data_IF_616837104413
#
_entry.id   IF_616837104413
#
_cell.length_a   1.000
_cell.length_b   1.000
_cell.length_c   1.000
_cell.angle_alpha   90.00
_cell.angle_beta   90.00
_cell.angle_gamma   90.00
#
_symmetry.space_group_name_H-M   'P 1'
#
loop_
_entity.id
_entity.type
_entity.pdbx_description
1 polymer ?
#
# COMPACT_ATOMS: atom_id res chain seq x y z
N UNK A 1 -10.63 -0.62 12.80
CA UNK A 1 -9.39 -0.41 12.57
C UNK A 1 -9.22 0.30 11.78
N UNK A 2 -7.98 1.36 11.93
CA UNK A 2 -7.39 2.74 11.36
C UNK A 2 -7.47 2.41 9.78
N UNK A 3 -6.68 1.03 9.58
CA UNK A 3 -6.61 0.53 7.91
C UNK A 3 -8.21 0.27 7.05
N UNK A 4 -8.63 -0.50 7.96
CA UNK A 4 -10.46 -1.08 6.92
C UNK A 4 -11.07 0.27 6.63
N UNK A 5 -10.99 0.79 7.70
CA UNK A 5 -11.46 2.21 8.04
C UNK A 5 -11.51 3.46 6.48
N UNK A 6 -9.83 3.26 6.16
CA UNK A 6 -9.07 4.45 5.46
C UNK A 6 -9.50 3.45 3.69
N UNK A 7 -9.37 2.05 4.03
CA UNK A 7 -9.77 1.37 2.93
C UNK A 7 -11.36 1.40 2.10
N UNK A 8 -12.40 1.35 2.78
CA UNK A 8 -13.73 1.49 2.48
C UNK A 8 -13.55 2.62 2.35
N UNK A 9 -13.01 3.88 3.30
CA UNK A 9 -13.61 5.07 2.42
C UNK A 9 -13.02 5.32 0.79
N UNK A 10 -11.28 4.63 0.75
CA UNK A 10 -11.15 4.88 -0.87
C UNK A 10 -11.96 3.78 -1.69
N UNK A 11 -12.48 2.66 -1.51
CA UNK A 11 -13.51 1.96 -2.00
C UNK A 11 -14.59 3.02 -2.21
N UNK A 12 -15.37 3.59 -1.72
CA UNK A 12 -16.26 4.40 -1.58
C UNK A 12 -16.39 5.52 -2.82
N UNK A 13 -15.37 5.82 -2.24
CA UNK A 13 -14.88 7.35 -3.67
C UNK A 13 -14.59 6.22 -5.36
N UNK A 14 -14.35 5.90 -4.94
CA UNK A 14 -13.90 4.40 -6.14
C UNK A 14 -15.15 4.07 -6.83
N UNK A 15 -15.87 3.34 -6.11
CA UNK A 15 -17.51 3.18 -6.21
C UNK A 15 -18.05 4.37 -6.79
N UNK A 16 -18.03 5.43 -6.61
CA UNK A 16 -19.09 6.78 -6.90
C UNK A 16 -18.41 7.31 -8.28
N UNK A 17 -16.76 7.11 -8.23
CA UNK A 17 -16.50 7.42 -9.65
C UNK A 17 -16.70 6.60 -11.00
N UNK A 18 -16.98 5.28 -10.65
CA UNK A 18 -17.47 4.16 -11.24
C UNK A 18 -18.64 4.48 -11.81
N UNK A 19 -19.69 4.97 -10.65
CA UNK A 19 -21.25 5.10 -10.95
C UNK A 19 -20.78 6.22 -12.42
N UNK A 20 -20.23 7.20 -12.42
CA UNK A 20 -20.02 7.91 -13.26
C UNK A 20 -19.68 7.17 -15.01
N UNK A 21 -18.67 6.86 -14.22
CA UNK A 21 -17.86 5.84 -16.07
C UNK A 21 -18.82 5.21 -16.38
N UNK A 22 -19.18 4.27 -15.66
CA UNK A 22 -20.11 3.63 -16.39
C UNK A 22 -21.83 4.09 -17.16
N UNK A 23 -22.12 5.28 -16.73
CA UNK A 23 -22.84 6.18 -17.45
C UNK A 23 -22.69 6.70 -18.44
N UNK A 24 -21.60 7.08 -18.75
CA UNK A 24 -21.03 8.36 -20.08
C UNK A 24 -20.13 7.10 -20.70
N UNK A 25 -20.25 5.58 -20.44
CA UNK A 25 -19.64 4.95 -21.45
C UNK A 25 -21.01 4.08 -22.51
N UNK A 26 -22.30 4.81 -22.03
CA UNK A 26 -23.63 4.22 -22.74
C UNK A 26 -24.03 5.73 -23.81
N UNK A 27 -24.57 4.72 -24.76
CA UNK A 27 -24.90 5.31 -25.71
C UNK A 27 -25.47 6.70 -26.21
N UNK A 28 -24.26 7.58 -27.13
CA UNK A 28 -24.31 9.38 -26.37
C UNK A 28 -24.60 9.82 -24.92
N UNK A 29 -23.72 10.22 -24.70
CA UNK A 29 -24.14 10.27 -22.90
C UNK A 29 -23.95 11.59 -22.78
N UNK A 30 -24.62 12.43 -22.16
CA UNK A 30 -24.24 13.83 -21.61
C UNK A 30 -24.45 14.43 -20.83
N UNK A 31 -23.95 15.28 -20.31
CA UNK A 31 -24.13 16.04 -18.70
C UNK A 31 -25.29 17.44 -19.12
N UNK A 32 -26.12 17.59 -18.83
CA UNK A 32 -27.14 18.65 -18.35
C UNK A 32 -27.01 19.36 -17.15
N UNK A 33 -26.83 20.94 -17.41
CA UNK A 33 -27.31 21.20 -16.13
C UNK A 33 -27.85 22.77 -16.52
N UNK A 34 -28.86 23.57 -15.74
CA UNK A 34 -29.58 24.63 -15.80
C UNK A 34 -28.77 25.64 -15.08
N UNK A 35 -28.34 26.65 -15.67
CA UNK A 35 -27.86 27.55 -15.38
C UNK A 35 -28.45 28.98 -14.80
N UNK A 36 -28.60 28.78 -13.79
CA UNK A 36 -29.87 30.19 -13.63
C UNK A 36 -28.85 31.69 -13.67
N UNK A 37 -28.09 32.05 -14.14
CA UNK A 37 -27.51 33.20 -14.00
C UNK A 37 -27.80 33.54 -15.51
N UNK A 38 -27.56 32.94 -16.43
CA UNK A 38 -27.82 32.92 -18.41
C UNK A 38 -29.47 32.77 -18.41
N UNK A 39 -30.25 32.31 -17.41
CA UNK A 39 -31.42 31.63 -17.61
C UNK A 39 -31.33 30.30 -19.28
N UNK A 40 -30.31 29.72 -18.86
CA UNK A 40 -30.18 28.30 -19.84
C UNK A 40 -29.62 27.16 -19.71
N UNK A 41 -29.83 26.33 -20.47
CA UNK A 41 -29.13 24.63 -20.26
C UNK A 41 -27.98 24.78 -20.49
N UNK A 42 -27.23 24.29 -19.96
CA UNK A 42 -25.57 23.91 -20.29
C UNK A 42 -25.66 22.42 -20.65
N UNK A 43 -25.22 22.04 -21.97
CA UNK A 43 -24.77 20.74 -22.39
C UNK A 43 -23.54 20.21 -22.34
N UNK A 44 -23.19 19.22 -21.94
CA UNK A 44 -22.07 18.81 -22.16
C UNK A 44 -22.16 17.17 -22.82
N UNK A 45 -21.65 17.38 -24.09
CA UNK A 45 -21.62 15.43 -25.16
C UNK A 45 -20.21 15.52 -24.59
N UNK A 46 -20.46 13.74 -24.06
CA UNK A 46 -19.30 12.85 -23.63
C UNK A 46 -18.88 12.31 -24.78
N UNK A 47 -17.69 13.17 -25.76
CA UNK A 47 -17.18 12.36 -27.17
C UNK A 47 -16.46 11.27 -26.45
N UNK A 48 -15.53 10.83 -27.62
CA UNK A 48 -14.44 9.96 -27.29
C UNK A 48 -12.91 10.40 -26.37
N UNK A 49 -12.69 11.58 -26.60
CA UNK A 49 -12.07 12.30 -25.83
C UNK A 49 -12.28 12.25 -24.54
N UNK A 50 -13.41 12.93 -24.05
CA UNK A 50 -13.55 13.38 -22.47
C UNK A 50 -13.84 11.41 -21.88
N UNK A 51 -14.38 10.76 -22.50
CA UNK A 51 -14.81 9.20 -21.74
C UNK A 51 -13.20 8.71 -21.46
N UNK A 52 -12.01 8.69 -22.75
CA UNK A 52 -11.38 8.09 -22.30
C UNK A 52 -10.28 8.89 -21.30
N UNK A 53 -10.74 10.41 -20.87
CA UNK A 53 -9.80 11.16 -20.47
C UNK A 53 -10.35 10.34 -18.37
N UNK A 54 -11.62 9.81 -18.40
CA UNK A 54 -12.48 9.42 -17.27
C UNK A 54 -11.57 7.78 -16.84
N UNK A 55 -11.99 6.73 -18.41
CA UNK A 55 -11.64 5.69 -17.95
C UNK A 55 -9.82 5.66 -17.58
N UNK A 56 -9.01 6.54 -17.79
CA UNK A 56 -7.78 6.62 -18.09
C UNK A 56 -7.55 6.59 -16.52
N UNK A 57 -8.52 7.93 -15.71
CA UNK A 57 -8.08 8.31 -14.45
C UNK A 57 -8.55 7.12 -13.46
N UNK A 58 -9.18 6.17 -13.75
CA UNK A 58 -9.28 5.01 -12.65
C UNK A 58 -8.10 4.55 -12.71
N UNK A 59 -6.62 4.45 -13.21
CA UNK A 59 -5.88 4.08 -12.93
C UNK A 59 -4.91 4.73 -11.54
N UNK A 60 -4.99 6.28 -11.42
CA UNK A 60 -4.54 7.13 -10.30
C UNK A 60 -5.30 6.40 -8.96
N UNK A 61 -6.41 6.63 -9.31
CA UNK A 61 -7.67 6.03 -8.04
C UNK A 61 -7.25 4.93 -7.51
N UNK A 62 -7.14 3.80 -8.82
CA UNK A 62 -6.96 2.38 -7.97
C UNK A 62 -5.47 2.11 -8.02
N UNK A 63 -4.63 3.08 -7.85
CA UNK A 63 -2.95 2.60 -7.62
C UNK A 63 -3.26 3.54 -6.20
N UNK A 64 -3.94 4.66 -5.74
CA UNK A 64 -4.07 5.01 -4.54
C UNK A 64 -4.10 4.01 -3.96
N UNK A 65 -5.28 3.38 -3.89
CA UNK A 65 -6.01 2.25 -3.25
C UNK A 65 -5.19 1.36 -3.03
N UNK A 66 -4.12 1.01 -3.81
CA UNK A 66 -3.17 0.35 -3.45
C UNK A 66 -1.97 0.79 -2.56
N UNK A 67 -1.80 2.27 -3.36
CA UNK A 67 -0.40 2.58 -2.00
C UNK A 67 -0.65 2.88 -0.99
N UNK A 68 -1.63 3.56 -0.50
CA UNK A 68 -2.83 4.02 0.77
C UNK A 68 -2.72 2.31 1.72
N UNK A 69 -3.25 1.80 1.23
CA UNK A 69 -3.57 0.20 1.75
C UNK A 69 -2.49 -0.18 2.82
N UNK A 70 -1.12 -0.30 1.66
CA UNK A 70 -0.23 -0.84 2.02
C UNK A 70 0.55 0.44 2.92
N UNK A 71 0.84 1.64 3.30
CA UNK A 71 1.03 2.52 3.86
C UNK A 71 0.72 2.37 5.08
N UNK A 72 -0.87 2.30 5.03
CA UNK A 72 -1.74 2.47 6.13
C UNK A 72 -1.49 1.16 7.05
N UNK A 73 -1.21 0.04 6.11
CA UNK A 73 -0.62 -1.18 7.03
C UNK A 73 0.56 -1.22 7.80
N UNK A 74 1.48 -0.83 7.18
CA UNK A 74 3.01 -0.57 7.59
C UNK A 74 3.09 0.31 8.91
N UNK A 75 2.32 1.29 8.56
CA UNK A 75 2.15 2.11 9.91
C UNK A 75 1.31 1.51 11.12
N UNK A 76 0.18 0.90 10.89
CA UNK A 76 -0.33 0.52 12.43
C UNK A 76 -0.13 -0.43 12.97
N UNK A 77 1.26 -1.28 12.00
CA UNK A 77 2.09 -2.26 12.69
C UNK A 77 3.01 -2.15 13.25
N UNK A 78 3.58 -0.45 13.02
CA UNK A 78 4.57 0.89 13.66
C UNK A 78 3.93 1.11 14.81
N UNK A 79 2.79 1.64 14.80
CA UNK A 79 2.27 1.77 15.88
C UNK A 79 1.79 0.86 16.98
N UNK A 80 1.37 -0.28 16.60
CA UNK A 80 1.26 -1.82 17.44
C UNK A 80 2.48 -1.82 17.85
N UNK A 81 3.60 -2.16 17.25
CA UNK A 81 5.07 -2.32 18.45
C UNK A 81 5.77 -1.50 18.90
N UNK A 82 5.05 -0.25 18.52
CA UNK A 82 5.55 1.44 19.68
C UNK A 82 4.76 1.56 20.91
N UNK A 83 3.50 0.81 20.98
CA UNK A 83 2.29 1.55 21.64
C UNK A 83 2.90 1.12 23.15
N UNK A 84 2.34 2.45 23.81
CA UNK A 84 2.23 2.71 25.11
C UNK A 84 1.61 1.27 25.90
N UNK A 85 0.49 0.40 25.30
CA UNK A 85 0.11 -0.63 25.81
C UNK A 85 1.01 -1.38 26.32
N UNK A 86 2.32 -1.46 25.73
CA UNK A 86 2.92 -2.74 25.87
C UNK A 86 4.08 -1.79 27.44
N UNK A 87 3.87 -2.89 28.46
CA UNK A 87 4.27 -2.24 29.74
C UNK A 87 5.27 -3.22 30.10
N UNK A 88 6.21 -3.51 30.24
CA UNK A 88 7.29 -2.58 30.00
C UNK A 88 7.48 -2.27 28.61
N UNK A 89 7.72 -0.69 27.83
CA UNK A 89 7.79 -1.12 26.20
C UNK A 89 8.57 -1.92 25.51
N UNK A 90 8.52 -2.09 24.58
CA UNK A 90 9.38 -3.61 23.88
C UNK A 90 10.56 -3.17 23.60
N UNK A 91 11.62 -4.00 23.89
CA UNK A 91 12.99 -3.39 23.27
C UNK A 91 13.25 -4.63 21.82
N UNK A 92 14.66 -4.22 21.93
CA UNK A 92 15.57 -4.85 20.31
C UNK A 92 15.21 -6.51 20.82
N UNK A 93 15.27 -6.86 21.87
CA UNK A 93 14.98 -8.36 22.25
C UNK A 93 13.93 -9.01 21.83
N UNK A 94 12.70 -8.32 22.46
CA UNK A 94 11.40 -8.29 22.40
C UNK A 94 10.64 -9.30 20.93
N UNK A 95 11.26 -9.00 20.18
CA UNK A 95 10.12 -8.71 18.68
C UNK A 95 11.58 -9.90 17.95
N UNK A 96 10.72 -10.71 17.01
CA UNK A 96 11.38 -11.53 15.96
C UNK A 96 12.21 -10.72 15.24
N UNK A 97 13.37 -11.54 14.51
CA UNK A 97 14.53 -11.43 13.84
C UNK A 97 14.13 -10.80 12.44
N UNK A 98 12.42 -10.83 11.73
CA UNK A 98 12.42 -10.23 10.66
C UNK A 98 12.47 -8.84 11.45
N UNK A 99 11.69 -8.25 12.01
CA UNK A 99 11.50 -6.98 12.96
C UNK A 99 12.79 -5.81 12.80
N UNK A 100 13.65 -6.80 13.98
CA UNK A 100 14.93 -6.58 14.49
C UNK A 100 15.49 -6.03 12.74
N UNK A 101 16.16 -6.60 11.76
CA UNK A 101 16.76 -6.38 10.67
C UNK A 101 15.59 -5.58 9.93
N UNK A 102 14.58 -5.22 9.78
CA UNK A 102 13.77 -4.24 8.90
C UNK A 102 14.22 -2.97 10.53
N UNK A 103 14.37 -2.94 11.33
CA UNK A 103 14.83 -1.58 12.26
C UNK A 103 16.20 -1.79 12.03
N UNK A 104 17.28 -2.39 12.28
CA UNK A 104 18.73 -2.33 11.63
C UNK A 104 18.79 -1.70 9.99
N UNK A 105 18.29 -2.23 9.09
CA UNK A 105 18.42 -1.83 8.07
C UNK A 105 17.90 -0.27 7.51
N UNK A 106 17.35 0.56 8.90
CA UNK A 106 17.28 1.77 8.85
C UNK A 106 17.77 2.26 9.41
N UNK A 107 17.91 2.30 10.86
CA UNK A 107 18.96 2.73 11.48
C UNK A 107 20.31 3.01 11.39
N UNK A 108 20.95 1.73 10.80
CA UNK A 108 22.61 1.13 10.45
C UNK A 108 22.59 1.53 8.80
N UNK A 109 22.79 2.99 8.17
CA UNK A 109 23.95 3.16 6.96
C UNK A 109 25.28 2.72 6.42
N UNK A 110 25.45 1.48 6.30
CA UNK A 110 26.46 1.30 5.39
C UNK A 110 27.36 2.00 4.52
N UNK A 111 27.67 2.51 4.45
CA UNK A 111 29.05 3.21 3.41
C UNK A 111 30.36 2.70 3.45
N UNK A 112 30.75 1.92 2.12
CA UNK A 112 32.18 1.06 2.02
C UNK A 112 33.23 2.21 2.84
N UNK A 113 32.99 3.59 2.26
CA UNK A 113 34.35 4.31 2.01
C UNK A 113 34.38 5.12 3.40
N UNK A 114 33.69 4.51 4.99
CA UNK A 114 33.44 4.80 6.14
C UNK A 114 34.93 4.38 6.50
N UNK A 115 35.40 5.45 7.49
CA UNK A 115 36.85 5.16 7.96
C UNK A 115 36.79 4.26 9.29
N UNK A 116 37.77 3.37 9.78
CA UNK A 116 37.45 2.71 10.88
C UNK A 116 36.55 3.33 11.90
N UNK A 117 37.25 4.47 12.12
CA UNK A 117 36.76 5.21 13.74
C UNK A 117 35.37 5.71 13.24
N UNK A 118 34.41 5.63 12.32
CA UNK A 118 33.05 6.12 11.91
C UNK A 118 32.50 4.43 12.11
N UNK A 119 33.32 3.55 11.65
CA UNK A 119 32.42 2.27 11.63
C UNK A 119 32.52 2.13 13.07
N UNK A 120 33.31 2.22 14.16
CA UNK A 120 33.73 2.05 15.75
C UNK A 120 32.78 3.07 16.67
N UNK A 121 32.44 4.07 16.20
CA UNK A 121 31.59 4.65 16.82
C UNK A 121 30.14 4.92 16.49
N UNK A 122 29.56 4.10 15.42
CA UNK A 122 28.38 3.91 14.77
C UNK A 122 28.09 2.11 15.61
N UNK A 123 28.64 1.46 15.59
CA UNK A 123 28.38 0.24 16.71
C UNK A 123 28.18 0.32 17.70
N UNK A 124 29.30 1.23 18.56
CA UNK A 124 28.84 2.02 20.36
C UNK A 124 27.31 2.69 20.44
N UNK A 125 27.29 3.18 19.20
CA UNK A 125 26.06 4.13 18.76
C UNK A 125 24.43 2.92 19.10
N UNK A 126 24.70 2.18 17.78
CA UNK A 126 24.05 0.60 18.16
C UNK A 126 23.68 -0.14 19.05
N UNK A 127 25.26 -0.29 19.75
CA UNK A 127 24.90 -1.18 20.77
C UNK A 127 24.13 -0.73 22.05
N UNK A 128 24.55 1.12 22.10
CA UNK A 128 23.43 1.95 23.50
C UNK A 128 22.19 1.54 22.94
N UNK A 129 21.89 1.53 22.01
CA UNK A 129 20.23 1.95 21.65
C UNK A 129 19.72 0.36 21.59
N UNK A 130 20.59 -0.84 21.42
CA UNK A 130 20.23 -1.90 21.64
C UNK A 130 19.46 -2.52 23.04
N UNK A 131 20.85 -1.90 23.76
CA UNK A 131 20.51 -2.58 25.18
C UNK A 131 19.63 -1.39 26.13
N UNK A 132 19.89 -0.18 26.10
CA UNK A 132 19.44 0.59 26.63
C UNK A 132 17.79 1.38 26.32
N UNK A 133 17.60 1.39 25.24
CA UNK A 133 16.58 2.47 24.75
C UNK A 133 15.69 1.11 24.52
N UNK A 134 14.22 1.74 24.00
CA UNK A 134 12.84 0.82 23.40
C UNK A 134 13.10 1.49 22.27
N UNK A 135 12.69 -0.50 21.68
CA UNK A 135 13.01 -0.28 20.39
C UNK A 135 11.66 0.83 19.31
N UNK A 136 12.05 1.58 18.49
CA UNK A 136 11.00 2.75 17.79
C UNK A 136 11.03 2.37 16.34
N UNK A 137 9.84 2.33 15.76
CA UNK A 137 9.55 2.42 14.17
C UNK A 137 9.02 3.21 13.95
N UNK A 138 9.27 4.43 12.74
CA UNK A 138 8.90 5.29 12.29
C UNK A 138 8.71 5.40 11.11
N UNK A 139 7.59 6.29 10.43
CA UNK A 139 7.27 6.25 9.62
C UNK A 139 8.23 6.55 8.40
N UNK A 140 9.08 7.46 8.42
CA UNK A 140 10.21 7.66 7.46
C UNK A 140 10.95 6.30 7.02
N UNK A 141 10.89 5.52 8.01
CA UNK A 141 11.36 3.68 7.64
C UNK A 141 10.27 3.09 6.39
N UNK A 142 9.98 3.19 6.66
CA UNK A 142 8.90 3.16 4.88
C UNK A 142 9.76 2.84 3.57
N UNK A 143 10.12 1.62 3.49
CA UNK A 143 10.75 1.57 2.19
C UNK A 143 9.68 0.81 0.92
N UNK A 144 8.47 1.01 0.86
CA UNK A 144 7.97 0.61 -0.60
C UNK A 144 8.60 1.83 -1.49
N UNK A 145 8.62 1.46 -2.15
CA UNK A 145 8.94 2.21 -3.84
C UNK A 145 8.10 2.59 -4.02
N UNK A 146 8.00 3.68 -5.05
CA UNK A 146 6.46 4.45 -5.73
C UNK A 146 6.52 3.42 -7.15
N UNK A 147 6.27 2.41 -6.77
CA UNK A 147 6.19 1.61 -7.89
C UNK A 147 5.49 -0.06 -6.98
N UNK A 148 4.43 0.26 -6.48
CA UNK A 148 4.38 -1.18 -6.10
C UNK A 148 3.13 -1.97 -6.72
N UNK A 149 3.60 -3.66 -6.83
CA UNK A 149 2.84 -4.30 -7.52
C UNK A 149 2.11 -5.45 -6.22
N UNK A 150 1.84 -6.47 -6.92
CA UNK A 150 1.38 -7.40 -5.45
C UNK A 150 2.35 -8.57 -5.44
N UNK A 151 3.71 -8.02 -6.08
CA UNK A 151 5.02 -9.11 -5.18
C UNK A 151 5.66 -7.79 -4.05
N UNK A 152 5.79 -7.11 -4.19
CA UNK A 152 6.52 -5.62 -3.31
C UNK A 152 5.56 -5.47 -2.23
N UNK A 153 3.86 -5.29 -2.49
CA UNK A 153 3.26 -5.71 -0.91
C UNK A 153 3.74 -7.38 -0.40
N UNK A 154 3.74 -7.97 -0.89
CA UNK A 154 4.03 -9.58 -0.13
C UNK A 154 5.81 -9.37 0.36
N UNK A 155 6.12 -8.95 -0.51
CA UNK A 155 7.94 -8.45 0.29
C UNK A 155 7.78 -7.31 1.32
N UNK A 156 7.04 -6.84 1.15
CA UNK A 156 6.74 -5.55 2.44
C UNK A 156 6.56 -6.01 3.79
N UNK A 157 5.13 -6.55 4.02
CA UNK A 157 4.84 -8.00 4.22
C UNK A 157 5.62 -8.53 5.12
N UNK A 158 6.13 -9.36 4.46
CA UNK A 158 7.66 -10.18 4.77
C UNK A 158 8.82 -9.69 5.66
N UNK A 159 8.98 -8.63 5.34
CA UNK A 159 9.90 -7.75 5.52
C UNK A 159 9.47 -7.56 6.86
N UNK A 160 8.53 -7.52 7.40
CA UNK A 160 8.40 -7.41 8.82
C UNK A 160 7.91 -8.67 9.79
N UNK A 161 7.96 -10.08 8.81
CA UNK A 161 7.58 -11.08 9.29
C UNK A 161 5.98 -11.19 9.43
N UNK A 162 5.21 -10.37 8.66
CA UNK A 162 3.91 -10.88 8.70
C UNK A 162 3.51 -12.26 7.60
N UNK A 163 2.98 -12.86 7.98
CA UNK A 163 2.39 -14.13 7.75
C UNK A 163 1.58 -14.13 6.27
N UNK A 164 1.83 -14.23 5.22
CA UNK A 164 0.64 -13.91 3.87
C UNK A 164 0.18 -14.66 3.12
N UNK A 165 0.38 -16.36 3.83
CA UNK A 165 -0.18 -17.21 3.95
C UNK A 165 -1.83 -16.98 2.77
N UNK A 166 -2.26 -16.12 3.58
CA UNK A 166 -3.69 -15.80 2.92
C UNK A 166 -3.82 -15.15 1.62
N UNK A 167 -2.63 -14.40 0.93
CA UNK A 167 -2.52 -13.68 -0.23
C UNK A 167 -2.04 -14.65 -1.46
N UNK A 168 -1.87 -15.87 -0.81
CA UNK A 168 -1.95 -16.68 -2.00
C UNK A 168 -3.35 -17.54 -2.56
N UNK A 169 -4.01 -17.69 -1.40
CA UNK A 169 -5.59 -18.17 -1.37
C UNK A 169 -6.14 -17.34 -2.83
N UNK A 170 -6.98 -17.67 -3.64
CA UNK A 170 -7.80 -17.30 -5.00
C UNK A 170 -6.74 -16.14 -5.79
N UNK A 171 -5.42 -15.72 -5.28
CA UNK A 171 -4.41 -14.87 -6.30
C UNK A 171 -3.92 -15.85 -7.75
N UNK A 172 -4.42 -15.30 -8.46
CA UNK A 172 -4.06 -15.86 -9.62
C UNK A 172 -3.13 -14.79 -10.78
N UNK A 173 -1.96 -15.32 -10.99
CA UNK A 173 -0.66 -14.28 -11.35
C UNK A 173 -1.50 -14.01 -12.83
N UNK A 174 -1.66 -14.66 -13.68
CA UNK A 174 -2.51 -14.28 -15.10
C UNK A 174 -3.88 -13.26 -14.62
N UNK A 175 -4.57 -13.44 -13.57
CA UNK A 175 -5.38 -12.08 -13.43
C UNK A 175 -5.30 -10.89 -12.39
N UNK A 176 -4.84 -11.80 -11.13
CA UNK A 176 -4.43 -10.60 -10.48
C UNK A 176 -3.09 -9.30 -10.91
N UNK A 177 -1.98 -10.56 -10.63
CA UNK A 177 -0.64 -10.20 -10.80
C UNK A 177 -0.81 -8.91 -12.54
N UNK A 178 -1.26 -9.10 -13.18
CA UNK A 178 -1.89 -8.56 -14.96
C UNK A 178 -2.44 -7.60 -14.28
N UNK A 179 -3.41 -7.44 -13.39
CA UNK A 179 -4.44 -6.17 -12.95
C UNK A 179 -3.53 -4.84 -12.28
N UNK A 180 -2.69 -5.55 -10.86
CA UNK A 180 -1.85 -4.90 -10.28
C UNK A 180 -0.51 -4.16 -11.27
N UNK A 181 -0.42 -4.96 -12.22
CA UNK A 181 1.01 -4.52 -13.42
C UNK A 181 0.22 -3.57 -13.99
N UNK A 182 -0.79 -3.62 -14.59
CA UNK A 182 -1.25 -2.71 -15.75
C UNK A 182 -1.55 -1.41 -14.80
N UNK A 183 -2.19 -1.23 -13.87
CA UNK A 183 -2.44 -0.24 -13.47
C UNK A 183 -1.85 0.76 -12.62
N UNK A 184 -0.26 -0.46 -12.09
CA UNK A 184 1.08 0.42 -12.02
C UNK A 184 1.49 1.11 -13.06
N UNK A 185 1.29 0.60 -14.12
CA UNK A 185 2.41 0.89 -15.10
C UNK A 185 1.70 2.33 -15.75
N UNK A 186 0.59 2.00 -16.12
CA UNK A 186 -0.45 3.31 -16.37
C UNK A 186 -0.24 4.71 -15.49
N UNK A 187 -0.49 4.64 -14.30
CA UNK A 187 0.06 5.30 -13.51
C UNK A 187 1.09 5.96 -13.70
N UNK A 188 2.34 5.44 -14.03
CA UNK A 188 3.64 5.43 -14.02
C UNK A 188 3.92 6.14 -15.14
N UNK A 189 3.09 5.88 -16.35
CA UNK A 189 2.84 6.63 -17.61
C UNK A 189 2.48 7.99 -17.48
N UNK A 190 1.20 8.06 -16.71
CA UNK A 190 0.32 9.36 -16.74
C UNK A 190 0.98 10.31 -15.68
N UNK A 191 2.24 9.81 -14.34
CA UNK A 191 2.28 10.81 -13.56
C UNK A 191 4.17 10.85 -14.42
N UNK A 192 4.21 10.57 -15.38
CA UNK A 192 5.98 10.98 -15.80
C UNK A 192 5.94 11.69 -16.99
N UNK A 193 4.39 11.66 -17.52
CA UNK A 193 4.10 12.56 -18.68
C UNK A 193 4.19 11.70 -19.67
N UNK A 194 4.54 10.48 -20.09
CA UNK A 194 5.17 9.57 -21.05
C UNK A 194 3.57 9.01 -21.45
N UNK A 195 2.70 9.19 -21.24
CA UNK A 195 1.35 9.38 -22.40
C UNK A 195 0.01 10.16 -21.32
N UNK A 196 -0.84 10.87 -22.54
CA UNK A 196 -1.78 11.68 -21.96
C UNK A 196 -2.85 10.64 -21.35
N UNK A 197 -3.66 10.80 -21.22
CA UNK A 197 -5.26 10.22 -20.21
C UNK A 197 -5.87 9.81 -21.59
N UNK A 198 -6.07 10.84 -22.63
CA UNK A 198 -7.30 10.01 -23.46
C UNK A 198 -6.58 8.94 -24.31
N UNK A 199 -5.32 8.90 -24.86
CA UNK A 199 -4.12 8.01 -25.17
C UNK A 199 -4.00 6.55 -24.53
N UNK A 200 -3.79 7.00 -23.18
CA UNK A 200 -4.37 5.79 -22.29
C UNK A 200 -5.50 4.87 -22.31
N UNK A 201 -6.56 5.71 -22.12
CA UNK A 201 -7.86 5.28 -21.90
C UNK A 201 -8.41 5.10 -22.92
N UNK A 202 -8.27 5.13 -24.25
CA UNK A 202 -8.63 4.17 -25.65
C UNK A 202 -9.11 2.50 -25.62
N UNK A 203 -8.50 2.13 -24.84
CA UNK A 203 -7.46 0.54 -24.83
C UNK A 203 -8.88 0.18 -23.44
N UNK A 204 -9.11 0.64 -22.85
CA UNK A 204 -9.80 -0.16 -21.51
C UNK A 204 -11.21 0.17 -21.43
N UNK A 205 -11.89 -0.04 -21.70
CA UNK A 205 -13.60 -0.35 -21.39
C UNK A 205 -13.58 -0.29 -20.23
N UNK A 206 -14.87 0.18 -19.26
CA UNK A 206 -15.49 -0.03 -18.15
C UNK A 206 -15.74 -1.30 -17.85
N UNK A 207 -16.19 -2.40 -18.46
CA UNK A 207 -15.73 -3.23 -18.01
C UNK A 207 -14.53 -4.25 -17.49
N UNK A 208 -13.52 -3.66 -18.42
CA UNK A 208 -12.18 -3.76 -18.06
C UNK A 208 -11.31 -3.63 -16.75
N UNK A 209 -12.05 -2.13 -16.18
CA UNK A 209 -11.44 -1.27 -15.38
C UNK A 209 -12.12 -1.99 -14.25
N UNK A 210 -13.46 -2.30 -14.50
CA UNK A 210 -13.99 -3.21 -13.38
C UNK A 210 -13.86 -4.15 -12.77
N UNK A 211 -13.10 -4.81 -14.06
CA UNK A 211 -12.38 -6.05 -13.09
C UNK A 211 -11.19 -5.55 -12.69
N UNK A 212 -10.62 -4.72 -12.38
CA UNK A 212 -9.06 -4.78 -12.43
C UNK A 212 -9.55 -3.96 -11.13
N UNK A 213 -10.49 -3.07 -10.79
CA UNK A 213 -11.09 -2.85 -9.34
C UNK A 213 -11.61 -3.87 -8.26
N UNK A 214 -12.26 -5.50 -8.72
CA UNK A 214 -12.23 -6.28 -8.11
C UNK A 214 -11.38 -6.90 -8.01
N UNK A 215 -10.26 -7.14 -8.74
CA UNK A 215 -9.04 -8.02 -8.16
C UNK A 215 -8.20 -7.58 -7.59
N UNK A 216 -7.98 -6.06 -7.66
CA UNK A 216 -7.41 -5.42 -6.55
C UNK A 216 -7.99 -5.03 -5.27
N UNK A 217 -9.12 -5.29 -5.23
CA UNK A 217 -9.61 -5.38 -3.88
C UNK A 217 -9.84 -6.53 -3.13
N UNK A 218 -9.88 -7.33 -3.49
CA UNK A 218 -9.88 -8.97 -3.56
C UNK A 218 -8.74 -8.74 -2.69
N UNK A 219 -7.59 -8.69 -3.68
CA UNK A 219 -5.68 -9.26 -3.22
C UNK A 219 -6.00 -8.17 -1.73
N UNK A 220 -6.44 -6.47 -1.81
CA UNK A 220 -5.91 -5.91 -1.06
C UNK A 220 -6.73 -6.16 0.77
N UNK A 221 -8.24 -6.73 0.30
CA UNK A 221 -8.53 -7.19 1.74
C UNK A 221 -7.75 -8.41 2.01
N UNK A 222 -7.66 -9.34 1.41
CA UNK A 222 -6.62 -10.68 1.72
C UNK A 222 -5.57 -9.93 2.91
N UNK A 223 -4.56 -8.75 2.32
CA UNK A 223 -3.64 -8.57 3.10
C UNK A 223 -4.32 -8.34 3.71
N UNK A 224 -5.42 -6.89 4.68
CA UNK A 224 -5.62 -6.37 5.35
C UNK A 224 -5.87 -7.61 6.40
N UNK A 225 -6.70 -8.44 6.43
CA UNK A 225 -6.79 -9.69 6.95
C UNK A 225 -5.36 -9.98 7.78
N UNK A 226 -4.78 -10.23 6.68
CA UNK A 226 -2.79 -10.68 7.42
C UNK A 226 -2.05 -10.22 8.57
N UNK A 227 -3.00 -8.54 7.97
CA UNK A 227 -2.23 -7.43 9.23
C UNK A 227 -2.82 -7.43 10.26
N UNK A 228 -3.95 -7.37 10.25
CA UNK A 228 -5.04 -7.77 11.41
C UNK A 228 -4.69 -8.96 11.91
N UNK A 229 -4.68 -10.27 11.77
CA UNK A 229 -4.15 -11.16 12.38
C UNK A 229 -3.19 -11.03 13.03
N UNK A 230 -1.76 -10.49 12.13
CA UNK A 230 -0.38 -10.35 12.72
C UNK A 230 -0.50 -9.30 14.07
N UNK A 231 -1.37 -7.96 13.91
CA UNK A 231 -1.37 -7.39 15.13
C UNK A 231 -2.11 -7.88 16.30
N UNK A 232 -3.62 -8.59 15.94
CA UNK A 232 -3.90 -9.29 17.06
C UNK A 232 -3.53 -9.83 18.09
N UNK A 233 -2.84 -11.13 17.11
CA UNK A 233 -1.88 -12.57 17.86
C UNK A 233 -0.66 -11.50 17.95
N UNK A 234 -0.15 -10.42 17.90
CA UNK A 234 0.98 -9.78 18.39
C UNK A 234 2.07 -10.72 17.96
N UNK A 235 2.09 -11.05 16.87
CA UNK A 235 3.37 -12.27 16.21
C UNK A 235 4.48 -11.53 16.27
N UNK A 236 4.63 -10.05 15.80
CA UNK A 236 6.07 -9.02 15.64
C UNK A 236 6.20 -9.64 17.21
N UNK A 237 5.99 -10.01 18.65
CA UNK A 237 6.74 -10.33 19.91
C UNK A 237 7.35 -11.53 19.88
N UNK A 238 8.46 -12.03 20.08
CA UNK A 238 8.89 -13.40 20.28
C UNK A 238 8.20 -14.22 21.54
N UNK A 239 8.88 -15.26 20.64
CA UNK A 239 7.91 -16.81 21.70
C UNK A 239 8.59 -16.59 22.89
N UNK A 240 8.19 -16.64 23.98
CA UNK A 240 8.94 -17.20 25.10
C UNK A 240 9.44 -19.00 25.06
N UNK A 241 8.61 -19.34 24.45
CA UNK A 241 9.03 -20.82 23.84
C UNK A 241 10.46 -21.57 23.82
N UNK A 242 11.09 -20.32 22.72
CA UNK A 242 12.35 -20.59 22.34
C UNK A 242 13.86 -20.07 23.12
N UNK A 243 13.60 -19.48 24.29
CA UNK A 243 14.38 -19.24 25.38
C UNK A 243 14.86 -20.45 26.04
N UNK A 244 14.22 -21.24 26.15
CA UNK A 244 14.41 -22.42 26.79
C UNK A 244 15.27 -23.45 26.20
N UNK A 245 15.37 -23.36 24.48
CA UNK A 245 15.99 -24.17 23.53
C UNK A 245 17.03 -23.57 23.68
N UNK A 246 17.99 -22.46 23.97
CA UNK A 246 19.34 -21.36 23.80
C UNK A 246 20.17 -21.56 25.24
N UNK A 247 19.82 -22.40 26.15
CA UNK A 247 20.38 -22.73 27.44
C UNK A 247 20.53 -24.04 27.72
N UNK A 248 20.26 -25.00 26.83
CA UNK A 248 20.88 -26.75 26.81
C UNK A 248 21.56 -26.44 25.41
#
# INVERSE_FOLDING_TARGET
MVIREEFDRRITEINLYFEILKVIELDKPKLTAFDAVSDTNIDIIFDSQKINIFRASTFLLLYNLVESTVFNSVITIFDSINSDRHNPKLKYFDVIDDVKKYWLDNVYKHDEKMKKDAVINNFIKLSNLIFNESLVLASYYIKYGGSLDAFKIQETAKSLGVNIDKLKDGYRKDIHGEAFKEVQQKRNWLAHGEKTFAEIGQDYPFGRLDEFRQYIVEHLEKFIISIDDYIRDASYKRSNVEEIAAVE
#
